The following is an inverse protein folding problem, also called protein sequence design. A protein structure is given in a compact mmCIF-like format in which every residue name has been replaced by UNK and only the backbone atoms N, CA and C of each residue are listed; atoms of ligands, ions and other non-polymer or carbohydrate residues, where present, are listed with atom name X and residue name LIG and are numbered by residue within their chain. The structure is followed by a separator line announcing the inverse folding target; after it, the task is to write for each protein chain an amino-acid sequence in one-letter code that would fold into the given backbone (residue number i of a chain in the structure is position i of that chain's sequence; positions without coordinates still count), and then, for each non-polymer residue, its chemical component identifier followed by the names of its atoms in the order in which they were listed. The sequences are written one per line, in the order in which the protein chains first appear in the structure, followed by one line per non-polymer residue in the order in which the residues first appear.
data_IF_215879990125
#
_entry.id   IF_215879990125
#
_cell.length_a   1.000
_cell.length_b   1.000
_cell.length_c   1.000
_cell.angle_alpha   90.00
_cell.angle_beta   90.00
_cell.angle_gamma   90.00
#
_symmetry.space_group_name_H-M   'P 1'
#
loop_
_entity.id
_entity.type
_entity.pdbx_description
1 polymer ?
#
# COMPACT_ATOMS: atom_id res chain seq x y z
N UNK A 1 0.43 -13.80 6.55
CA UNK A 1 -0.23 -13.71 7.35
C UNK A 1 -2.27 -13.54 7.20
N UNK A 2 -2.27 -12.66 6.00
CA UNK A 2 -3.20 -12.40 5.62
C UNK A 2 -3.88 -12.91 4.24
N UNK A 3 -2.73 -13.48 3.26
CA UNK A 3 -2.76 -13.87 2.01
C UNK A 3 -4.59 -15.00 1.62
N UNK A 4 -4.67 -15.77 2.84
CA UNK A 4 -5.89 -16.65 2.71
C UNK A 4 -6.66 -15.52 2.81
N UNK A 5 -7.07 -14.67 3.05
CA UNK A 5 -8.56 -13.70 3.17
C UNK A 5 -8.22 -12.40 1.95
N UNK A 6 -6.92 -12.40 1.28
CA UNK A 6 -6.92 -11.39 -0.08
C UNK A 6 -6.51 -12.21 -1.33
N UNK A 7 -6.09 -13.45 -1.09
CA UNK A 7 -6.02 -14.31 -2.30
C UNK A 7 -4.67 -14.80 -2.51
N UNK A 8 -3.80 -13.67 -2.50
CA UNK A 8 -1.92 -13.82 -2.23
C UNK A 8 -1.16 -13.25 -1.52
N UNK A 9 0.37 -13.34 -1.49
CA UNK A 9 0.87 -12.08 -0.55
C UNK A 9 1.11 -11.21 -1.03
N UNK A 10 0.84 -11.05 -2.49
CA UNK A 10 1.03 -9.83 -2.81
C UNK A 10 0.33 -9.06 -2.77
N UNK A 11 -1.19 -9.08 -2.74
CA UNK A 11 -2.26 -8.86 -2.42
C UNK A 11 -1.81 -8.12 -0.86
N UNK A 12 -1.57 -8.81 -0.25
CA UNK A 12 -1.87 -8.46 1.23
C UNK A 12 -0.61 -7.34 1.64
N UNK A 13 0.59 -7.59 1.03
CA UNK A 13 1.70 -6.75 0.37
C UNK A 13 1.26 -5.41 0.12
N UNK A 14 -0.05 -5.08 -0.99
CA UNK A 14 -0.30 -3.80 -1.47
C UNK A 14 -1.20 -3.34 -0.11
N UNK A 15 -2.12 -4.03 0.32
CA UNK A 15 -2.85 -3.49 1.18
C UNK A 15 -2.33 -2.77 2.26
N UNK A 16 -1.13 -3.75 3.12
CA UNK A 16 0.22 -3.00 3.99
C UNK A 16 0.41 -1.78 3.62
N UNK A 17 1.18 -1.73 2.26
CA UNK A 17 1.28 -0.78 2.46
C UNK A 17 0.86 0.80 2.18
N UNK A 18 -0.72 0.58 1.66
CA UNK A 18 -1.63 1.47 1.08
C UNK A 18 -2.52 1.51 2.80
N UNK A 19 -2.57 0.69 3.58
CA UNK A 19 -2.79 1.25 4.73
C UNK A 19 -1.63 2.15 5.75
N UNK A 20 -0.84 1.74 5.56
CA UNK A 20 0.53 2.57 6.26
C UNK A 20 0.87 4.33 5.66
N UNK A 21 0.97 4.00 4.23
CA UNK A 21 1.20 5.11 3.67
C UNK A 21 -0.14 5.92 3.11
N UNK A 22 -1.41 5.53 2.92
CA UNK A 22 -2.54 5.75 2.63
C UNK A 22 -2.72 6.15 1.21
N UNK A 23 -1.47 6.19 -0.25
CA UNK A 23 -1.54 6.43 -1.39
C UNK A 23 -0.28 5.22 -1.68
N UNK A 24 0.06 5.30 -2.77
CA UNK A 24 1.13 4.34 -3.61
C UNK A 24 0.37 4.03 -4.71
N UNK A 25 1.96 4.10 -5.42
CA UNK A 25 1.79 3.49 -7.28
C UNK A 25 3.04 1.78 -7.36
N UNK A 26 2.24 1.90 -8.37
CA UNK A 26 2.69 0.46 -8.69
C UNK A 26 5.08 0.22 -8.67
N UNK A 27 5.35 0.96 -8.71
CA UNK A 27 6.81 0.62 -8.99
C UNK A 27 7.63 1.05 -7.29
N UNK A 28 6.97 1.79 -7.08
CA UNK A 28 7.25 2.07 -5.58
C UNK A 28 7.02 1.00 -4.29
N UNK A 29 5.72 0.28 -4.40
CA UNK A 29 5.06 -0.79 -3.43
C UNK A 29 6.17 -1.85 -4.19
N UNK A 30 6.23 -2.03 -5.33
CA UNK A 30 6.98 -3.37 -5.61
C UNK A 30 8.76 -3.13 -5.17
N UNK A 31 8.91 -1.87 -5.36
CA UNK A 31 10.33 -1.57 -5.51
C UNK A 31 10.68 -1.65 -3.24
N UNK A 32 9.03 -1.66 -2.25
CA UNK A 32 9.46 -1.89 -1.36
C UNK A 32 9.68 -3.30 -0.81
N UNK A 33 8.84 -4.31 -1.32
CA UNK A 33 8.88 -5.43 -1.22
C UNK A 33 9.48 -5.88 -1.96
N UNK A 34 10.74 -5.37 -2.71
CA UNK A 34 11.56 -6.36 -3.74
C UNK A 34 10.64 -7.62 -4.81
N UNK A 35 9.98 -6.81 -5.42
CA UNK A 35 8.74 -8.11 -5.80
C UNK A 35 9.22 -7.45 -7.96
N UNK A 36 8.20 -8.29 -8.40
CA UNK A 36 8.09 -7.43 -9.82
C UNK A 36 7.24 -6.40 -10.40
N UNK A 37 7.09 -5.10 -10.61
CA UNK A 37 5.82 -4.20 -10.66
C UNK A 37 4.85 -4.87 -11.70
N UNK A 38 5.10 -5.51 -12.19
CA UNK A 38 4.10 -6.21 -13.67
C UNK A 38 3.12 -7.34 -12.06
N UNK A 39 3.49 -7.70 -10.97
CA UNK A 39 2.63 -8.42 -10.48
C UNK A 39 2.03 -7.60 -9.25
N UNK A 40 2.59 -6.38 -8.75
CA UNK A 40 1.99 -5.58 -8.05
C UNK A 40 0.63 -4.71 -8.87
N UNK A 41 1.14 -4.53 -9.93
CA UNK A 41 0.04 -3.65 -10.75
C UNK A 41 -1.01 -4.52 -11.14
N UNK A 42 -0.70 -6.46 -11.74
CA UNK A 42 -1.91 -6.58 -11.55
C UNK A 42 -3.07 -6.91 -10.47
N UNK A 43 -2.56 -6.85 -8.82
CA UNK A 43 -3.07 -7.25 -7.79
C UNK A 43 -3.98 -5.89 -7.84
N UNK A 44 -3.05 -4.11 -8.14
CA UNK A 44 -3.82 -3.14 -7.98
C UNK A 44 -4.87 -2.87 -9.12
N UNK A 45 -5.02 -3.50 -9.95
CA UNK A 45 -6.13 -3.59 -11.56
C UNK A 45 -7.05 -4.01 -10.42
N UNK A 46 -6.72 -5.25 -10.57
CA UNK A 46 -8.06 -6.42 -10.29
C UNK A 46 -8.69 -5.40 -8.73
N UNK A 47 -7.99 -4.90 -7.00
CA UNK A 47 -8.39 -4.08 -6.27
C UNK A 47 -9.63 -2.85 -6.73
N UNK A 48 -9.05 -2.89 -7.94
CA UNK A 48 -9.73 -1.46 -8.52
C UNK A 48 -11.01 -1.86 -9.40
N UNK A 49 -10.67 -2.62 -10.09
CA UNK A 49 -12.05 -3.05 -10.77
C UNK A 49 -12.87 -3.77 -9.41
N UNK A 50 -12.79 -4.00 -8.55
CA UNK A 50 -13.28 -4.94 -7.90
C UNK A 50 -14.16 -3.66 -6.38
N UNK A 51 -13.60 -2.75 -6.85
CA UNK A 51 -14.05 -1.17 -6.21
C UNK A 51 -13.20 -1.31 -4.80
N UNK A 52 -12.54 -1.90 -4.39
CA UNK A 52 -11.51 -1.93 -3.07
C UNK A 52 -10.78 -0.29 -2.98
N UNK A 53 -10.23 -0.33 -4.47
CA UNK A 53 -9.27 0.49 -4.48
C UNK A 53 -9.11 1.93 -5.68
N UNK A 54 -9.26 2.56 -5.81
CA UNK A 54 -9.00 4.40 -6.68
C UNK A 54 -8.03 4.41 -7.07
N UNK A 55 -7.52 5.12 -8.42
CA UNK A 55 -6.70 5.36 -8.82
C UNK A 55 -6.75 6.96 -9.53
N UNK A 56 -5.77 7.75 -9.54
CA UNK A 56 -5.43 8.73 -9.89
C UNK A 56 -4.27 9.32 -10.82
N UNK A 57 -4.03 10.05 -12.05
CA UNK A 57 -2.68 10.26 -12.26
C UNK A 57 -2.46 11.42 -11.71
N UNK A 58 -1.41 11.57 -11.27
CA UNK A 58 -0.54 12.93 -10.48
C UNK A 58 1.07 12.76 -11.51
N UNK A 59 0.61 13.59 -12.20
CA UNK A 59 2.08 13.70 -13.52
C UNK A 59 1.81 12.59 -14.18
N UNK A 60 2.78 11.97 -14.55
CA UNK A 60 2.70 10.72 -15.30
C UNK A 60 2.47 9.29 -14.43
N UNK A 61 1.95 9.12 -13.30
CA UNK A 61 2.40 7.75 -12.60
C UNK A 61 0.72 8.20 -11.89
N UNK A 62 0.24 6.69 -11.59
CA UNK A 62 -0.99 6.57 -11.64
C UNK A 62 -0.78 6.18 -9.92
N UNK A 63 -1.68 6.77 -9.22
CA UNK A 63 -1.36 6.44 -7.51
C UNK A 63 -3.01 6.02 -7.08
N UNK A 64 -2.72 5.08 -6.62
CA UNK A 64 -3.68 4.18 -5.97
C UNK A 64 -4.02 4.39 -4.24
N UNK A 65 -5.49 4.46 -3.77
CA UNK A 65 -5.71 4.29 -2.67
C UNK A 65 -7.01 3.53 -2.51
N UNK A 66 -7.05 3.55 -1.13
CA UNK A 66 -8.59 3.15 -0.82
C UNK A 66 -9.64 3.87 -1.15
N UNK A 67 -10.34 3.60 -1.85
CA UNK A 67 -11.63 3.92 -2.00
C UNK A 67 -12.69 4.06 -0.81
N UNK A 68 -12.81 6.06 -1.13
CA UNK A 68 -13.49 6.18 -0.05
C UNK A 68 -15.33 5.65 0.04
N UNK A 69 -15.41 5.24 -0.88
CA UNK A 69 -16.85 4.86 -0.95
C UNK A 69 -16.91 3.38 -0.80
N UNK A 70 -16.49 2.69 -0.28
CA UNK A 70 -16.19 1.45 -0.31
C UNK A 70 -16.58 1.09 1.03
N UNK A 71 -17.63 0.49 1.56
CA UNK A 71 -18.23 0.13 3.05
C UNK A 71 -17.88 -0.10 3.93
N UNK A 72 -16.82 -0.88 3.32
CA UNK A 72 -15.45 -1.58 4.69
C UNK A 72 -14.23 -1.04 4.53
N UNK A 73 -13.94 0.57 4.25
CA UNK A 73 -12.83 1.29 3.97
C UNK A 73 -12.07 1.35 5.51
N UNK A 74 -12.85 1.23 6.37
CA UNK A 74 -12.41 1.68 7.58
C UNK A 74 -11.60 0.67 8.10
N UNK A 75 -12.83 -0.20 8.39
CA UNK A 75 -12.34 -1.90 8.92
C UNK A 75 -11.04 -2.67 8.07
N UNK A 76 -10.83 -2.53 6.67
CA UNK A 76 -9.64 -3.25 5.83
C UNK A 76 -8.83 -2.25 6.56
N UNK A 77 -8.55 -1.05 6.60
CA UNK A 77 -8.04 -0.12 6.81
C UNK A 77 -7.30 -0.38 8.05
N UNK A 78 -7.70 -0.92 9.06
CA UNK A 78 -7.47 -0.71 10.63
C UNK A 78 -7.22 -2.46 11.01
N UNK A 79 -8.01 -3.36 10.01
CA UNK A 79 -7.07 -4.51 9.72
C UNK A 79 -5.66 -4.66 9.73
N UNK A 80 -5.14 -3.94 8.49
CA UNK A 80 -4.25 -3.88 8.00
C UNK A 80 -2.78 -3.51 8.74
N UNK A 81 -3.29 -2.19 9.44
CA UNK A 81 -2.50 -1.54 9.93
C UNK A 81 -2.04 -2.37 11.08
N UNK A 82 -3.70 -2.78 12.21
CA UNK A 82 -3.06 -4.25 13.27
C UNK A 82 -2.25 -5.15 12.65
N UNK A 83 -2.09 -5.72 11.36
CA UNK A 83 -1.55 -6.91 10.98
C UNK A 83 0.04 -6.26 11.08
N UNK A 84 0.00 -5.27 10.20
CA UNK A 84 1.28 -4.68 10.37
C UNK A 84 1.54 -4.57 11.66
N UNK A 85 1.11 -4.05 12.50
CA UNK A 85 1.78 -3.79 13.86
C UNK A 85 2.61 -5.09 14.35
N UNK A 86 2.07 -6.21 13.87
CA UNK A 86 2.86 -7.64 14.23
C UNK A 86 3.49 -8.39 13.20
N UNK A 87 4.06 -7.37 12.27
CA UNK A 87 5.23 -8.03 11.53
C UNK A 87 6.70 -7.50 12.24
N UNK A 88 7.65 -7.93 11.96
CA UNK A 88 8.79 -7.73 12.39
C UNK A 88 8.91 -6.11 12.13
N UNK A 89 9.83 -6.08 12.72
CA UNK A 89 9.98 -4.42 13.01
C UNK A 89 10.99 -3.53 12.01
N UNK A 90 11.67 -4.23 11.24
CA UNK A 90 12.24 -3.95 9.70
C UNK A 90 10.92 -3.71 8.57
N UNK A 91 9.96 -4.61 8.56
CA UNK A 91 9.46 -4.14 7.81
C UNK A 91 8.09 -2.94 8.09
N UNK A 92 8.17 -2.63 9.28
CA UNK A 92 7.19 -1.47 9.77
C UNK A 92 8.33 -0.49 9.44
N UNK A 93 9.31 0.06 9.79
CA UNK A 93 10.29 0.91 9.36
C UNK A 93 10.14 1.00 8.33
N UNK A 94 9.82 -0.12 7.13
CA UNK A 94 10.17 0.71 5.89
C UNK A 94 8.92 0.92 5.36
N UNK A 95 7.82 0.59 5.60
CA UNK A 95 6.66 0.71 5.37
C UNK A 95 6.38 2.30 6.41
N UNK A 96 6.77 3.06 7.33
CA UNK A 96 6.80 4.06 7.73
C UNK A 96 7.47 5.23 7.68
N UNK A 97 8.86 4.95 7.92
CA UNK A 97 9.47 6.00 7.85
C UNK A 97 9.76 6.51 6.64
N UNK A 98 10.14 5.88 5.76
CA UNK A 98 10.34 5.86 4.17
C UNK A 98 9.00 7.61 3.84
N UNK A 99 8.03 7.36 4.90
CA UNK A 99 7.12 8.35 4.30
C UNK A 99 7.17 9.72 4.53
N UNK A 100 8.37 9.52 5.80
CA UNK A 100 8.86 11.46 6.01
C UNK A 100 10.05 11.79 5.06
N UNK A 101 10.92 11.40 4.35
CA UNK A 101 11.93 11.77 3.72
C UNK A 101 11.49 13.10 2.96
N UNK A 102 10.65 13.07 2.70
CA UNK A 102 10.94 14.59 1.57
C UNK A 102 10.75 15.56 2.63
N UNK A 103 11.04 15.47 3.05
CA UNK A 103 10.89 16.24 3.72
C UNK A 103 11.70 16.62 4.00
N UNK A 104 12.56 16.53 3.84
CA UNK A 104 13.55 16.84 4.35
C UNK A 104 13.57 17.36 4.24
N UNK A 105 14.45 17.48 4.16
CA UNK A 105 14.97 17.97 4.15
C UNK A 105 15.12 18.77 4.67
N UNK A 106 14.68 18.65 4.65
CA UNK A 106 15.09 18.96 5.09
C UNK A 106 15.47 19.36 5.69
N UNK A 107 15.55 19.25 5.45
CA UNK A 107 15.70 19.62 6.30
C UNK A 107 15.34 19.74 7.02
N UNK A 108 15.76 19.50 7.23
CA UNK A 108 16.20 19.98 7.88
C UNK A 108 15.68 20.14 7.70
N UNK A 109 16.07 19.72 8.48
CA UNK A 109 15.98 19.41 8.43
C UNK A 109 15.79 19.98 8.60
#
# INVERSE_FOLDING_TARGET
MLESLVGSTNAERVLLFLAARDKGYAREIAQTFDVAPSQVQRVLDRMERDGLLVSGEIGRTRVYEFNPRFPFRDQVKALFLDALARYPENLQEKLTKNRRRPRRRGKPL
#
